data_IF_508746941797
#
_entry.id   IF_508746941797
#
_cell.length_a   1.000
_cell.length_b   1.000
_cell.length_c   1.000
_cell.angle_alpha   90.00
_cell.angle_beta   90.00
_cell.angle_gamma   90.00
#
_symmetry.space_group_name_H-M   'P 1'
#
loop_
_entity.id
_entity.type
_entity.pdbx_description
1 polymer ?
#
# COMPACT_ATOMS: atom_id res chain seq x y z
N UNK A 1 2.70 -14.65 18.96
CA UNK A 1 1.97 -13.64 18.12
C UNK A 1 0.63 -13.68 18.55
N UNK A 2 0.33 -12.47 18.38
CA UNK A 2 -1.54 -12.31 18.81
C UNK A 2 -2.19 -11.94 17.54
N UNK A 3 -3.67 -12.80 17.41
CA UNK A 3 -4.29 -12.31 15.92
C UNK A 3 -5.28 -11.88 16.93
N UNK A 4 -6.08 -10.84 16.24
CA UNK A 4 -7.35 -9.64 16.02
C UNK A 4 -7.64 -10.08 15.05
N UNK A 5 -9.24 -10.78 14.61
CA UNK A 5 -10.03 -10.40 13.73
C UNK A 5 -10.27 -8.92 13.51
N UNK A 6 -10.29 -7.74 11.84
CA UNK A 6 -10.42 -6.60 12.31
C UNK A 6 -10.71 -6.70 10.25
N UNK A 7 -12.04 -5.90 10.08
CA UNK A 7 -12.35 -5.23 9.00
C UNK A 7 -12.15 -4.01 9.17
N UNK A 8 -11.05 -3.96 7.98
CA UNK A 8 -10.73 -2.29 7.95
C UNK A 8 -11.67 -1.28 7.58
N UNK A 9 -12.50 -1.85 7.01
CA UNK A 9 -13.72 -0.55 6.15
C UNK A 9 -14.68 -0.21 7.31
N UNK A 10 -14.38 -1.22 8.67
CA UNK A 10 -15.33 -0.70 9.31
C UNK A 10 -14.95 0.11 10.47
N UNK A 11 -15.22 1.54 10.85
CA UNK A 11 -14.65 2.45 11.73
C UNK A 11 -14.90 2.19 13.27
N UNK A 12 -15.79 1.27 13.22
CA UNK A 12 -16.00 0.86 15.01
C UNK A 12 -15.46 -0.13 15.30
N UNK A 13 -15.22 -1.14 14.51
CA UNK A 13 -14.34 -2.60 14.56
C UNK A 13 -12.80 -1.90 15.04
N UNK A 14 -12.41 -1.26 13.89
CA UNK A 14 -10.90 -0.33 13.81
C UNK A 14 -10.97 0.27 15.49
N UNK A 15 -11.57 1.67 15.85
CA UNK A 15 -11.69 1.94 17.17
C UNK A 15 -11.37 1.03 18.56
N UNK A 16 -12.36 -0.05 18.50
CA UNK A 16 -12.36 -1.26 18.92
C UNK A 16 -10.92 -2.01 19.13
N UNK A 17 -10.86 -2.30 18.07
CA UNK A 17 -9.04 -3.21 18.09
C UNK A 17 -8.23 -2.42 18.28
N UNK A 18 -8.07 -1.02 17.83
CA UNK A 18 -6.89 -0.30 18.34
C UNK A 18 -6.64 0.24 19.91
N UNK A 19 -8.10 0.63 20.97
CA UNK A 19 -8.31 0.19 21.69
C UNK A 19 -7.51 -0.75 22.89
N UNK A 20 -7.97 -1.87 22.52
CA UNK A 20 -7.40 -3.22 22.71
C UNK A 20 -5.97 -3.57 22.54
N UNK A 21 -5.27 -3.25 21.26
CA UNK A 21 -4.39 -3.35 20.69
C UNK A 21 -3.67 -2.64 21.86
N UNK A 22 -3.95 -1.21 22.14
CA UNK A 22 -3.24 -0.17 22.95
C UNK A 22 -2.80 -0.81 24.35
N UNK A 23 -3.92 -1.49 25.00
CA UNK A 23 -3.83 -2.01 26.30
C UNK A 23 -3.16 -2.89 26.94
N UNK A 24 -3.46 -4.26 25.56
CA UNK A 24 -2.66 -4.95 25.79
C UNK A 24 -1.23 -5.45 25.17
N UNK A 25 -0.75 -4.45 24.77
CA UNK A 25 0.22 -4.43 23.93
C UNK A 25 0.92 -2.75 23.85
N UNK A 26 1.46 -1.98 24.99
CA UNK A 26 1.71 -0.67 25.36
C UNK A 26 2.67 -0.17 25.07
N UNK A 27 3.80 -1.19 24.14
CA UNK A 27 4.88 -1.02 23.73
C UNK A 27 4.76 -1.67 22.29
N UNK A 28 3.28 -1.30 21.61
CA UNK A 28 3.42 -1.45 20.07
C UNK A 28 4.06 0.26 19.72
N UNK A 29 4.70 0.08 19.05
CA UNK A 29 5.86 1.14 18.02
C UNK A 29 5.67 1.64 16.65
N UNK A 30 5.59 -0.10 16.03
CA UNK A 30 5.18 -0.37 14.50
C UNK A 30 3.94 -0.36 13.80
N UNK A 31 3.27 0.35 13.51
CA UNK A 31 2.09 -0.01 12.00
C UNK A 31 2.16 -0.37 10.86
N UNK A 32 2.19 -1.44 10.40
CA UNK A 32 1.69 -1.75 9.06
C UNK A 32 0.67 -1.81 8.38
N UNK A 33 0.75 -0.95 7.37
CA UNK A 33 -1.11 -1.21 6.45
C UNK A 33 -0.74 -1.83 4.90
N UNK A 34 -0.70 -2.84 5.46
CA UNK A 34 -0.82 -3.70 3.71
C UNK A 34 -2.07 -4.41 3.38
N UNK A 35 -2.83 -4.57 4.54
CA UNK A 35 -4.37 -4.55 3.91
C UNK A 35 -4.69 -3.93 2.15
N UNK A 36 -5.11 -4.69 1.32
CA UNK A 36 -5.94 -4.39 0.20
C UNK A 36 -6.23 -5.22 -0.88
N UNK A 37 -7.26 -4.63 -1.52
CA UNK A 37 -7.90 -5.08 -2.63
C UNK A 37 -7.83 -5.14 -4.01
N UNK A 38 -8.11 -6.09 -5.04
CA UNK A 38 -7.89 -5.55 -6.95
C UNK A 38 -8.68 -5.54 -7.37
N UNK A 39 -8.66 -5.75 -8.62
CA UNK A 39 -9.70 -6.18 -9.54
C UNK A 39 -9.60 -5.93 -11.31
N UNK A 40 -10.16 -6.58 -12.13
CA UNK A 40 -10.14 -6.58 -13.11
C UNK A 40 -11.47 -5.49 -13.44
N UNK A 41 -11.38 -4.13 -13.86
CA UNK A 41 -12.55 -3.34 -14.00
C UNK A 41 -12.52 -2.72 -15.87
N UNK A 42 -14.02 -2.74 -16.65
CA UNK A 42 -13.82 -2.24 -17.79
C UNK A 42 -14.55 -0.90 -17.29
N UNK A 43 -13.91 -0.04 -17.73
CA UNK A 43 -15.19 1.94 -17.16
C UNK A 43 -15.48 2.01 -18.52
N UNK A 44 -15.01 1.49 -19.66
CA UNK A 44 -15.82 1.87 -20.86
C UNK A 44 -17.44 1.59 -21.11
N UNK A 45 -17.69 0.37 -20.21
CA UNK A 45 -19.20 0.42 -20.29
C UNK A 45 -19.98 0.64 -18.80
N UNK A 46 -21.15 0.98 -19.19
CA UNK A 46 -22.12 0.71 -17.56
C UNK A 46 -21.73 -0.41 -16.92
N UNK A 47 -21.60 -0.06 -15.21
CA UNK A 47 -21.31 -1.34 -14.45
C UNK A 47 -21.44 -1.10 -13.15
N UNK A 48 -21.94 -1.99 -12.17
CA UNK A 48 -21.64 -1.73 -10.92
C UNK A 48 -20.60 -1.48 -10.38
N UNK A 49 -20.48 -0.16 -9.31
CA UNK A 49 -19.67 0.24 -8.81
C UNK A 49 -19.13 -0.60 -7.23
N UNK A 50 -20.18 -1.07 -7.16
CA UNK A 50 -19.76 -1.93 -6.17
C UNK A 50 -18.44 -2.32 -5.20
N UNK A 51 -17.91 -2.99 -6.21
CA UNK A 51 -16.31 -3.26 -6.03
C UNK A 51 -15.49 -2.04 -5.90
N UNK A 52 -15.69 -1.17 -6.97
CA UNK A 52 -14.84 0.17 -6.92
C UNK A 52 -14.68 0.87 -5.77
N UNK A 53 -15.83 1.29 -5.25
CA UNK A 53 -16.42 2.08 -3.99
C UNK A 53 -15.77 0.92 -2.34
N UNK A 54 -15.99 -0.26 -2.54
CA UNK A 54 -14.92 -1.42 -1.65
C UNK A 54 -13.54 -1.04 -1.66
N UNK A 55 -12.73 -0.61 -2.96
CA UNK A 55 -11.38 -0.84 -2.91
C UNK A 55 -10.90 0.82 -2.33
N UNK A 56 -11.72 1.53 -2.58
CA UNK A 56 -11.29 2.74 -1.94
C UNK A 56 -11.61 2.85 -0.31
N UNK A 57 -12.79 2.28 -0.14
CA UNK A 57 -12.69 2.07 1.50
C UNK A 57 -11.37 1.24 2.16
N UNK A 58 -10.99 -0.06 1.65
CA UNK A 58 -10.24 -0.59 2.02
C UNK A 58 -8.96 -0.37 1.65
N UNK A 59 -8.82 0.47 0.50
CA UNK A 59 -7.10 0.15 0.26
C UNK A 59 -6.31 1.29 0.19
N UNK A 60 -7.69 2.84 0.64
CA UNK A 60 -7.68 4.76 1.26
C UNK A 60 -7.93 4.48 2.17
N UNK A 61 -9.10 5.05 2.39
CA UNK A 61 -10.02 4.75 3.99
C UNK A 61 -9.68 4.09 5.28
N UNK A 62 -9.43 2.62 4.92
CA UNK A 62 -9.03 1.68 5.57
C UNK A 62 -7.56 2.15 6.37
N UNK A 63 -6.53 1.99 5.67
CA UNK A 63 -4.80 2.70 6.13
C UNK A 63 -5.68 3.99 6.83
N UNK A 64 -6.50 4.99 6.56
CA UNK A 64 -6.54 6.59 7.02
C UNK A 64 -7.16 6.44 7.86
N UNK A 65 -7.85 5.51 8.47
CA UNK A 65 -8.68 5.49 9.79
C UNK A 65 -7.66 4.14 10.70
N UNK A 66 -6.68 3.74 10.10
CA UNK A 66 -5.72 2.87 11.26
C UNK A 66 -5.11 3.31 11.13
N UNK A 67 -4.14 4.91 10.78
CA UNK A 67 -3.59 5.82 11.12
C UNK A 67 -4.22 6.58 12.39
N UNK A 68 -5.06 6.77 12.31
CA UNK A 68 -5.91 8.11 12.94
C UNK A 68 -6.17 7.44 14.19
N UNK A 69 -6.52 6.13 14.18
CA UNK A 69 -6.44 5.41 15.93
C UNK A 69 -5.39 5.04 16.42
N UNK A 70 -4.04 4.78 16.07
CA UNK A 70 -2.90 4.74 16.82
C UNK A 70 -2.01 5.84 16.98
N UNK A 71 -2.37 6.52 15.76
CA UNK A 71 -1.19 7.85 15.74
C UNK A 71 -0.83 8.67 17.09
N UNK A 72 -1.79 8.74 17.75
CA UNK A 72 -1.58 8.95 19.09
C UNK A 72 -0.60 8.81 19.68
N UNK A 73 -0.58 7.27 20.22
CA UNK A 73 -0.18 6.35 21.00
C UNK A 73 1.33 6.43 19.97
N UNK A 74 1.34 5.79 18.65
CA UNK A 74 3.12 5.74 18.14
C UNK A 74 3.21 7.10 18.35
N UNK A 75 3.08 8.20 18.37
CA UNK A 75 4.08 9.70 18.86
C UNK A 75 5.17 9.50 19.98
N UNK A 76 4.55 8.82 21.30
CA UNK A 76 5.08 8.72 22.40
C UNK A 76 5.85 7.03 22.40
N UNK A 77 5.93 6.66 21.21
CA UNK A 77 7.00 5.31 21.33
C UNK A 77 8.31 5.75 20.84
N UNK A 78 9.36 4.69 21.39
CA UNK A 78 10.32 4.93 21.03
C UNK A 78 10.72 4.22 19.51
N UNK A 79 11.55 4.55 18.11
CA UNK A 79 11.67 3.94 17.31
C UNK A 79 10.57 3.96 16.50
N UNK A 80 8.91 4.57 16.65
CA UNK A 80 8.42 3.87 16.06
C UNK A 80 7.73 4.73 14.69
N UNK A 81 7.01 3.92 13.98
CA UNK A 81 6.92 3.70 12.41
C UNK A 81 5.47 3.71 11.67
N UNK A 82 5.32 4.12 11.09
CA UNK A 82 3.81 3.91 10.22
C UNK A 82 4.49 3.44 9.22
N UNK A 83 4.21 2.27 7.92
CA UNK A 83 4.35 1.88 7.42
C UNK A 83 3.38 1.14 5.81
N UNK A 84 3.09 1.92 5.29
CA UNK A 84 2.00 2.29 3.68
C UNK A 84 2.54 1.63 2.28
N UNK A 85 1.92 0.29 2.39
CA UNK A 85 1.90 -0.36 1.55
C UNK A 85 0.97 0.37 0.33
N UNK A 86 1.74 0.80 -0.87
CA UNK A 86 1.61 1.59 -2.14
C UNK A 86 1.45 0.58 -3.18
N UNK A 87 1.52 0.48 -4.17
CA UNK A 87 2.21 0.01 -5.60
C UNK A 87 2.49 1.02 -6.19
N UNK A 88 3.58 -0.22 -7.76
CA UNK A 88 4.07 0.75 -8.80
C UNK A 88 2.89 1.09 -9.94
N UNK A 89 1.72 0.67 -9.28
CA UNK A 89 0.22 1.24 -10.10
C UNK A 89 -0.24 2.11 -9.94
N UNK A 90 0.52 3.17 -8.45
CA UNK A 90 -0.04 4.48 -8.34
C UNK A 90 1.23 5.47 -8.86
N UNK A 91 1.80 4.65 -9.76
CA UNK A 91 2.83 5.83 -10.48
C UNK A 91 2.41 5.77 -12.21
N UNK A 92 1.98 4.77 -12.44
CA UNK A 92 1.92 4.10 -13.64
C UNK A 92 0.19 3.39 -13.76
N UNK A 93 -0.70 3.89 -14.05
CA UNK A 93 -2.12 3.21 -13.74
C UNK A 93 -1.74 2.18 -14.74
N UNK A 94 -2.31 0.89 -14.11
CA UNK A 94 -2.82 -0.35 -14.98
C UNK A 94 -4.57 -0.37 -15.26
N UNK A 95 -4.40 -0.43 -16.49
CA UNK A 95 -5.12 -0.03 -17.82
C UNK A 95 -6.72 -0.66 -17.54
N UNK A 96 -6.47 -2.33 -17.09
CA UNK A 96 -7.27 -3.18 -16.37
C UNK A 96 -7.60 -3.04 -14.72
N UNK A 97 -7.07 -2.04 -14.05
CA UNK A 97 -7.69 -2.10 -12.40
C UNK A 97 -7.52 -0.53 -12.43
N UNK A 98 -8.23 0.23 -13.04
CA UNK A 98 -8.08 1.92 -13.06
C UNK A 98 -8.18 2.28 -11.59
N UNK A 99 -9.26 2.02 -10.93
CA UNK A 99 -9.76 2.22 -9.51
C UNK A 99 -8.53 1.65 -8.75
N UNK A 100 -8.37 0.25 -8.64
CA UNK A 100 -7.06 0.47 -7.81
C UNK A 100 -5.19 1.10 -7.97
N UNK A 101 -5.38 1.44 -9.25
CA UNK A 101 -4.61 2.05 -9.39
C UNK A 101 -4.64 3.74 -8.84
N UNK A 102 -6.16 4.21 -8.72
CA UNK A 102 -6.40 5.56 -8.17
C UNK A 102 -6.07 5.55 -6.79
N UNK A 103 -6.40 4.26 -6.24
CA UNK A 103 -6.62 4.33 -5.11
C UNK A 103 -5.12 4.08 -4.52
N UNK A 104 -4.11 3.02 -5.26
CA UNK A 104 -2.51 3.46 -4.54
C UNK A 104 -1.67 4.78 -4.64
N UNK A 105 -2.31 5.20 -5.75
CA UNK A 105 -2.09 6.58 -6.24
C UNK A 105 -2.31 7.82 -5.04
N UNK A 106 -3.59 8.18 -4.44
CA UNK A 106 -3.99 8.31 -3.52
C UNK A 106 -2.97 8.37 -2.02
N UNK A 107 -3.04 6.64 -1.94
CA UNK A 107 -2.42 6.63 -0.64
C UNK A 107 -0.76 7.36 -0.49
N UNK A 108 -0.39 6.97 -1.81
CA UNK A 108 0.87 7.63 -2.28
C UNK A 108 0.87 8.97 -1.44
N UNK A 109 0.13 10.00 -2.44
CA UNK A 109 -0.26 11.15 -2.05
C UNK A 109 -0.61 11.44 -0.24
N UNK A 110 -1.38 10.88 -0.05
CA UNK A 110 -1.54 10.88 1.64
C UNK A 110 -0.01 10.32 2.48
N UNK A 111 0.68 9.39 1.92
CA UNK A 111 1.81 9.03 2.71
C UNK A 111 2.55 10.14 2.75
N UNK A 112 2.51 10.63 1.49
CA UNK A 112 3.82 12.10 1.19
C UNK A 112 3.24 13.04 2.39
N UNK A 113 1.79 13.60 2.49
CA UNK A 113 1.47 14.37 3.18
C UNK A 113 1.58 14.24 4.97
N UNK A 114 1.41 12.82 4.98
CA UNK A 114 1.41 12.74 6.51
C UNK A 114 2.79 12.79 6.88
N UNK A 115 3.93 12.05 6.37
CA UNK A 115 5.02 12.10 6.56
C UNK A 115 5.35 13.59 6.63
N UNK A 116 5.20 14.25 5.92
CA UNK A 116 5.57 15.76 6.19
C UNK A 116 5.02 16.61 7.47
N UNK A 117 3.65 15.96 7.34
CA UNK A 117 2.83 16.66 8.81
C UNK A 117 3.61 15.83 10.41
N UNK A 118 4.03 15.01 10.57
CA UNK A 118 4.35 14.11 11.70
C UNK A 118 6.08 14.13 11.63
N UNK A 119 6.91 14.83 10.64
CA UNK A 119 8.53 15.03 10.93
C UNK A 119 9.32 14.29 11.49
N UNK A 120 8.92 12.82 11.07
CA UNK A 120 9.37 11.42 11.32
C UNK A 120 9.42 11.39 12.87
N UNK A 121 8.64 11.71 13.52
CA UNK A 121 8.16 10.96 14.91
C UNK A 121 6.34 10.65 14.74
N UNK A 122 5.93 9.69 14.61
CA UNK A 122 6.55 8.51 14.21
C UNK A 122 7.08 8.26 12.91
N UNK A 123 8.13 7.91 12.02
CA UNK A 123 8.61 7.70 10.61
C UNK A 123 7.53 7.41 10.02
N UNK A 124 7.23 7.73 9.08
CA UNK A 124 6.33 7.00 7.80
C UNK A 124 7.29 6.97 6.39
N UNK A 125 7.04 5.45 6.27
CA UNK A 125 7.54 4.71 5.31
C UNK A 125 6.69 4.45 4.21
N UNK A 126 7.17 4.39 2.74
CA UNK A 126 6.40 3.82 2.18
C UNK A 126 6.63 2.56 1.19
N UNK A 127 6.33 1.47 1.25
CA UNK A 127 6.86 0.11 0.14
C UNK A 127 5.86 0.17 -0.78
N UNK A 128 6.78 0.16 -2.00
CA UNK A 128 6.04 0.46 -3.30
C UNK A 128 6.64 -1.17 -3.77
N UNK A 129 5.49 -1.74 -4.04
CA UNK A 129 5.90 -3.30 -4.13
C UNK A 129 5.89 -3.31 -6.08
N UNK A 130 6.29 -4.32 -7.00
CA UNK A 130 6.13 -4.48 -8.08
C UNK A 130 4.78 -5.29 -7.82
N UNK A 131 4.59 -6.22 -9.25
CA UNK A 131 3.92 -6.95 -9.40
C UNK A 131 4.39 -8.20 -8.77
N UNK A 132 4.18 -8.78 -7.50
CA UNK A 132 4.48 -9.87 -6.22
C UNK A 132 3.32 -11.13 -7.07
N UNK A 133 3.75 -12.13 -6.91
CA UNK A 133 3.12 -13.25 -7.17
C UNK A 133 2.33 -13.97 -6.03
N UNK A 134 1.04 -13.37 -5.91
CA UNK A 134 -0.02 -13.51 -4.80
C UNK A 134 -1.26 -13.78 -5.49
N UNK A 135 -2.25 -13.50 -4.54
CA UNK A 135 -3.55 -14.17 -4.75
C UNK A 135 -4.22 -12.63 -4.78
N UNK A 136 -3.41 -11.54 -4.72
CA UNK A 136 -4.65 -10.35 -4.86
C UNK A 136 -5.46 -10.10 -6.11
N UNK A 137 -4.36 -10.45 -7.15
CA UNK A 137 -5.44 -10.45 -8.71
C UNK A 137 -5.26 -12.10 -9.15
N UNK A 138 -6.76 -12.56 -9.65
CA UNK A 138 -6.35 -13.44 -10.49
C UNK A 138 -5.18 -13.85 -11.68
N UNK A 139 -4.05 -14.84 -11.92
CA UNK A 139 -3.64 -15.23 -12.65
C UNK A 139 -2.25 -14.38 -12.31
N UNK A 140 -2.07 -12.93 -10.75
CA UNK A 140 -0.61 -12.76 -9.96
C UNK A 140 -0.04 -13.89 -10.17
N UNK A 141 -0.07 -14.99 -9.56
CA UNK A 141 0.46 -16.15 -8.64
C UNK A 141 1.65 -16.71 -9.90
N UNK A 142 1.36 -16.63 -10.84
CA UNK A 142 1.89 -17.70 -12.04
C UNK A 142 2.04 -17.00 -13.15
N UNK A 143 2.27 -15.55 -12.82
CA UNK A 143 2.39 -14.55 -13.97
C UNK A 143 3.99 -14.42 -13.99
N UNK A 144 4.92 -14.89 -15.49
CA UNK A 144 6.47 -14.48 -15.80
C UNK A 144 6.52 -13.64 -15.02
N UNK A 145 6.31 -12.25 -15.10
CA UNK A 145 6.44 -11.16 -14.74
C UNK A 145 5.74 -10.97 -13.33
N UNK A 146 5.69 -11.84 -12.65
CA UNK A 146 5.58 -11.53 -11.22
C UNK A 146 7.00 -11.89 -10.13
N UNK A 147 7.11 -10.82 -9.28
CA UNK A 147 8.28 -11.36 -8.76
C UNK A 147 7.69 -12.36 -7.41
N UNK A 148 8.83 -13.48 -7.29
CA UNK A 148 8.10 -14.45 -5.80
C UNK A 148 8.11 -14.06 -5.02
N UNK A 149 6.84 -14.23 -4.01
CA UNK A 149 6.38 -13.54 -2.90
C UNK A 149 7.67 -13.33 -1.63
N UNK A 150 8.26 -14.66 -1.61
CA UNK A 150 9.52 -15.06 -0.80
C UNK A 150 10.94 -14.22 -0.86
N UNK A 151 11.39 -14.02 -2.05
CA UNK A 151 12.25 -12.84 -2.80
C UNK A 151 11.46 -11.42 -2.54
N UNK A 152 10.64 -11.38 -2.76
CA UNK A 152 10.07 -9.49 -2.39
C UNK A 152 9.93 -9.28 -1.06
N UNK A 153 9.90 -10.44 -0.39
CA UNK A 153 9.50 -10.07 1.29
C UNK A 153 11.68 -10.27 1.70
N UNK A 154 11.90 -10.70 1.00
CA UNK A 154 13.34 -10.62 1.96
C UNK A 154 14.70 -9.30 1.29
N UNK A 155 13.89 -8.92 0.02
CA UNK A 155 14.45 -7.94 -0.44
C UNK A 155 14.05 -6.62 0.26
N UNK A 156 12.75 -6.43 0.83
CA UNK A 156 11.90 -5.27 1.72
C UNK A 156 12.70 -5.67 2.31
N UNK A 157 13.29 -6.61 3.75
CA UNK A 157 13.85 -6.39 4.68
C UNK A 157 15.06 -6.05 4.33
N UNK A 158 15.96 -6.55 3.52
CA UNK A 158 16.99 -6.52 3.10
C UNK A 158 17.25 -4.67 3.03
N UNK A 159 16.27 -3.94 2.69
CA UNK A 159 16.38 -2.62 2.18
C UNK A 159 16.15 -1.70 3.37
N UNK A 160 15.14 -2.04 4.43
CA UNK A 160 14.95 -1.44 5.28
C UNK A 160 15.94 -1.66 6.68
N UNK A 161 16.82 -2.61 6.75
CA UNK A 161 18.11 -3.23 6.96
C UNK A 161 18.71 -1.85 6.68
N UNK A 162 19.08 -2.16 5.87
CA UNK A 162 20.33 -1.27 4.79
C UNK A 162 20.29 0.08 5.08
N UNK A 163 18.51 0.88 4.46
CA UNK A 163 18.49 2.01 4.94
C UNK A 163 17.38 2.52 5.94
N UNK A 164 17.80 2.64 7.20
CA UNK A 164 16.65 2.73 8.47
C UNK A 164 15.98 4.16 8.18
N UNK A 165 16.38 4.89 7.77
CA UNK A 165 15.97 6.43 7.56
C UNK A 165 15.33 6.93 6.23
N UNK A 166 15.13 5.96 5.00
CA UNK A 166 14.55 5.88 4.32
C UNK A 166 13.28 6.15 4.06
N UNK A 167 12.52 7.00 2.95
CA UNK A 167 11.17 7.43 2.81
C UNK A 167 10.34 6.41 2.05
N UNK A 168 10.80 5.56 1.44
CA UNK A 168 10.49 5.25 0.08
C UNK A 168 11.40 3.86 0.07
N UNK A 169 10.74 2.16 0.34
CA UNK A 169 11.11 0.90 0.24
C UNK A 169 10.90 0.15 -1.13
N UNK A 170 11.97 0.14 -1.71
CA UNK A 170 11.68 -0.33 -3.26
C UNK A 170 12.38 -1.74 -3.33
N UNK A 171 12.10 -2.62 -4.46
CA UNK A 171 12.90 -3.81 -5.55
C UNK A 171 13.23 -2.61 -6.66
N UNK A 172 14.16 -3.23 -7.26
CA UNK A 172 14.79 -2.69 -8.88
C UNK A 172 13.55 -2.74 -9.93
N UNK A 173 12.66 -3.87 -9.33
CA UNK A 173 11.47 -4.08 -10.71
C UNK A 173 10.44 -3.34 -10.62
N UNK A 174 10.59 -2.50 -9.56
CA UNK A 174 9.30 -0.99 -9.77
C UNK A 174 9.73 -0.30 -9.63
N UNK A 175 11.01 0.19 -10.09
CA UNK A 175 12.21 1.49 -10.34
C UNK A 175 11.41 2.03 -11.50
N UNK A 176 11.51 1.49 -12.52
CA UNK A 176 10.68 2.18 -13.54
C UNK A 176 9.69 2.50 -13.87
N UNK A 177 8.58 2.20 -12.72
CA UNK A 177 7.01 2.93 -12.81
C UNK A 177 7.50 4.05 -11.85
N UNK A 178 8.09 3.77 -10.41
CA UNK A 178 8.10 4.66 -9.90
C UNK A 178 8.80 6.32 -10.17
N UNK A 179 9.30 6.20 -11.64
CA UNK A 179 10.18 7.42 -11.72
C UNK A 179 9.60 7.50 -13.07
N UNK A 180 8.70 6.79 -13.66
CA UNK A 180 8.14 6.93 -15.10
C UNK A 180 7.84 8.17 -15.48
N UNK A 181 7.12 8.89 -14.63
CA UNK A 181 6.65 10.54 -14.73
C UNK A 181 7.51 11.41 -15.13
N UNK A 182 8.78 11.45 -13.95
CA UNK A 182 9.94 12.06 -14.06
C UNK A 182 10.79 11.92 -15.65
N UNK A 183 10.39 11.07 -15.99
CA UNK A 183 11.07 10.34 -17.55
C UNK A 183 10.68 10.64 -18.15
N UNK A 184 9.06 10.44 -18.51
CA UNK A 184 8.29 10.86 -19.40
C UNK A 184 7.76 9.95 -20.22
N UNK A 185 7.57 8.92 -19.13
CA UNK A 185 7.61 7.01 -20.21
C UNK A 185 6.23 6.82 -19.52
N UNK A 186 5.50 7.51 -18.96
CA UNK A 186 4.10 6.71 -18.29
C UNK A 186 3.15 6.83 -19.28
N UNK A 187 3.00 7.60 -20.48
CA UNK A 187 2.02 7.18 -21.78
C UNK A 187 2.43 5.82 -22.67
N UNK A 188 4.09 5.56 -22.79
CA UNK A 188 4.77 4.57 -23.13
C UNK A 188 4.76 3.45 -22.75
N UNK A 189 4.37 3.12 -21.22
CA UNK A 189 4.14 1.91 -20.10
C UNK A 189 2.82 1.34 -20.60
N UNK A 190 2.12 2.66 -20.34
CA UNK A 190 0.42 2.25 -20.72
C UNK A 190 0.47 1.60 -21.79
N UNK A 191 0.46 2.31 -23.28
CA UNK A 191 0.38 1.81 -24.20
C UNK A 191 1.31 0.54 -24.35
N UNK A 192 2.43 0.34 -23.98
CA UNK A 192 3.18 -1.45 -24.42
C UNK A 192 1.98 -2.19 -23.22
N UNK A 193 1.16 -2.05 -21.92
CA UNK A 193 0.88 -2.84 -20.88
C UNK A 193 -0.74 -3.09 -22.02
N UNK A 194 -1.20 -2.23 -22.74
CA UNK A 194 -2.03 -2.55 -23.51
C UNK A 194 -1.78 -3.46 -24.94
N UNK A 195 -1.04 -3.11 -25.26
CA UNK A 195 -0.68 -3.99 -26.84
C UNK A 195 -0.22 -5.37 -25.99
N UNK A 196 0.26 -6.05 -24.81
CA UNK A 196 0.37 -7.50 -24.42
C UNK A 196 -1.00 -7.57 -23.40
N UNK A 197 -1.82 -7.21 -23.85
CA UNK A 197 -2.95 -8.01 -22.97
C UNK A 197 -3.85 -8.71 -23.48
#
# INVERSE_FOLDING_TARGET
MAFYELDITAPDAIATVARRLIAEHPDLNVLVNCAGISGVEDPTIARDLSRAERMIETNLLGPIRMVDALVEHLKHRPAAAIVMVSSGTGFVPYPSAPTYSASKAALHSYTVSLRALLRNVPQVIEIIPPQVATELLEGLKDSPFSVPLAKFADDVMAQLVAHPSADEIMVDEVTPFRFAERDGKVGKIVSDMLAGA
#
